data_IF_408868792718
#
_entry.id   IF_408868792718
#
_cell.length_a   1.000
_cell.length_b   1.000
_cell.length_c   1.000
_cell.angle_alpha   90.00
_cell.angle_beta   90.00
_cell.angle_gamma   90.00
#
_symmetry.space_group_name_H-M   'P 1'
#
loop_
_entity.id
_entity.type
_entity.pdbx_description
1 polymer ?
#
# COMPACT_ATOMS: atom_id res chain seq x y z
N UNK A 1 -20.12 2.08 5.59
CA UNK A 1 -18.85 1.05 5.21
C UNK A 1 -17.73 1.45 6.29
N UNK A 2 -16.86 0.55 6.44
CA UNK A 2 -15.79 0.93 7.32
C UNK A 2 -14.93 2.05 6.63
N UNK A 3 -14.56 2.87 8.08
CA UNK A 3 -13.78 4.17 7.95
C UNK A 3 -12.55 3.90 7.38
N UNK A 4 -11.83 2.87 6.97
CA UNK A 4 -10.57 2.68 6.09
C UNK A 4 -10.71 2.59 4.72
N UNK A 5 -12.37 2.11 4.43
CA UNK A 5 -12.55 2.06 3.38
C UNK A 5 -12.79 3.15 2.35
N UNK A 6 -13.67 3.97 3.22
CA UNK A 6 -13.11 5.70 2.86
C UNK A 6 -11.77 6.28 2.97
N UNK A 7 -11.06 6.00 3.40
CA UNK A 7 -9.45 6.43 3.76
C UNK A 7 -9.06 6.23 2.18
N UNK A 8 -9.44 4.81 2.11
CA UNK A 8 -8.39 4.09 0.90
C UNK A 8 -8.77 4.89 -0.30
N UNK A 9 -10.06 5.23 -0.37
CA UNK A 9 -11.43 6.04 -1.82
C UNK A 9 -9.84 7.61 -1.32
N UNK A 10 -9.84 8.58 -0.32
CA UNK A 10 -9.60 9.30 -0.43
C UNK A 10 -8.16 9.24 -1.11
N UNK A 11 -7.39 8.48 -0.17
CA UNK A 11 -6.02 8.20 -0.72
C UNK A 11 -6.11 7.70 -2.05
N UNK A 12 -6.64 7.35 -2.75
CA UNK A 12 -7.04 7.05 -4.01
C UNK A 12 -7.15 8.20 -5.21
N UNK A 13 -8.23 9.40 -4.53
CA UNK A 13 -8.44 10.41 -5.20
C UNK A 13 -7.48 11.30 -5.21
N UNK A 14 -6.59 11.35 -3.96
CA UNK A 14 -5.19 12.25 -4.14
C UNK A 14 -4.45 11.63 -5.22
N UNK A 15 -4.16 10.51 -5.33
CA UNK A 15 -3.55 9.69 -6.10
C UNK A 15 -3.65 10.10 -7.23
N UNK A 16 -4.99 9.70 -7.81
CA UNK A 16 -5.78 10.47 -9.46
C UNK A 16 -5.43 11.69 -9.43
N UNK A 17 -5.70 12.74 -8.54
CA UNK A 17 -5.47 13.80 -8.68
C UNK A 17 -3.76 14.41 -8.67
N UNK A 18 -2.77 14.10 -8.06
CA UNK A 18 -1.77 14.27 -8.19
C UNK A 18 -0.74 14.41 -9.37
N UNK A 19 -1.63 12.97 -10.13
CA UNK A 19 -0.94 12.41 -10.99
C UNK A 19 -1.42 12.88 -12.26
N UNK A 20 -2.43 13.52 -12.65
CA UNK A 20 -3.71 14.44 -13.45
C UNK A 20 -2.72 15.84 -13.65
N UNK A 21 -2.24 15.97 -12.26
CA UNK A 21 -2.04 17.43 -12.33
C UNK A 21 -0.70 17.61 -12.46
N UNK A 22 0.41 17.01 -12.14
CA UNK A 22 1.74 16.69 -12.37
C UNK A 22 2.19 16.21 -13.43
N UNK A 23 0.90 15.28 -14.46
CA UNK A 23 1.32 15.32 -15.64
C UNK A 23 1.47 16.18 -16.83
N UNK A 24 2.59 16.63 -17.41
CA UNK A 24 2.68 17.68 -18.56
C UNK A 24 1.48 16.62 -19.57
N UNK A 25 0.55 16.52 -19.88
CA UNK A 25 0.16 15.84 -20.49
C UNK A 25 0.92 16.77 -22.37
N UNK A 26 0.96 15.74 -23.13
CA UNK A 26 0.43 14.57 -23.33
C UNK A 26 1.85 13.64 -22.98
N UNK A 27 3.13 13.85 -22.20
CA UNK A 27 4.10 13.10 -21.61
C UNK A 27 4.12 13.06 -20.00
N UNK A 28 3.40 12.46 -19.50
CA UNK A 28 3.73 12.15 -18.12
C UNK A 28 4.96 11.35 -18.02
N UNK A 29 5.97 11.73 -17.32
CA UNK A 29 7.49 11.47 -16.92
C UNK A 29 7.23 9.71 -15.96
N UNK A 30 8.13 8.92 -16.97
CA UNK A 30 8.03 7.42 -16.54
C UNK A 30 8.01 7.26 -15.15
N UNK A 31 8.65 7.90 -14.49
CA UNK A 31 8.77 7.10 -12.78
C UNK A 31 7.36 7.77 -12.24
N UNK A 32 6.90 8.68 -13.00
CA UNK A 32 5.58 8.64 -11.51
C UNK A 32 4.13 8.31 -12.50
N UNK A 33 4.73 7.42 -14.11
CA UNK A 33 3.66 6.63 -14.24
C UNK A 33 3.84 5.38 -12.97
N UNK A 34 5.24 4.68 -13.28
CA UNK A 34 5.52 3.55 -12.23
C UNK A 34 5.26 3.61 -10.50
N UNK A 35 5.31 5.16 -10.04
CA UNK A 35 5.33 5.19 -8.79
C UNK A 35 3.62 5.35 -8.64
N UNK A 36 2.88 5.84 -9.47
CA UNK A 36 1.25 5.43 -9.37
C UNK A 36 1.11 4.34 -9.69
N UNK A 37 1.51 3.48 -10.52
CA UNK A 37 1.37 1.95 -10.66
C UNK A 37 1.54 1.05 -8.97
N UNK A 38 2.18 1.44 -8.11
CA UNK A 38 2.73 1.05 -7.46
C UNK A 38 2.10 1.63 -5.77
N UNK A 39 1.36 2.56 -6.26
CA UNK A 39 0.22 2.65 -5.46
C UNK A 39 -1.18 2.40 -5.66
N UNK A 40 -1.72 1.80 -6.47
CA UNK A 40 -2.51 1.33 -7.13
C UNK A 40 -2.13 -0.25 -6.60
N UNK A 41 -1.30 -0.95 -6.49
CA UNK A 41 -1.20 -2.47 -6.41
C UNK A 41 -1.14 -2.27 -4.80
N UNK A 42 -0.26 -1.21 -3.76
CA UNK A 42 -0.63 -1.13 -2.69
C UNK A 42 -2.29 -0.72 -2.21
N UNK A 43 -3.09 0.16 -2.81
CA UNK A 43 -3.92 0.42 -2.60
C UNK A 43 -5.61 -0.66 -2.60
N UNK A 44 -5.46 -1.66 -3.66
CA UNK A 44 -5.94 -2.80 -4.06
C UNK A 44 -5.60 -3.77 -2.59
N UNK A 45 -4.24 -3.93 -2.15
CA UNK A 45 -3.74 -4.76 -1.09
C UNK A 45 -4.16 -4.22 0.09
N UNK A 46 -4.05 -2.91 0.45
CA UNK A 46 -4.81 -2.33 2.29
C UNK A 46 -6.28 -2.32 1.99
N UNK A 47 -6.90 -3.00 1.00
CA UNK A 47 -8.38 -2.58 1.15
C UNK A 47 -8.65 -4.36 1.85
N UNK A 48 -7.95 -5.44 2.01
CA UNK A 48 -8.17 -6.06 3.06
C UNK A 48 -8.93 -5.21 4.60
N UNK A 49 -7.61 -4.63 4.40
CA UNK A 49 -8.18 -3.70 6.20
C UNK A 49 -9.36 -3.58 6.39
N UNK A 50 -9.69 -3.08 5.79
CA UNK A 50 -11.35 -2.43 5.47
C UNK A 50 -12.17 -3.65 5.53
N UNK A 51 -11.52 -4.84 4.86
CA UNK A 51 -12.84 -5.86 4.73
C UNK A 51 -12.54 -6.60 5.62
N UNK A 52 -11.47 -6.19 6.78
CA UNK A 52 -11.53 -7.01 7.94
C UNK A 52 -12.16 -6.45 8.75
N UNK A 53 -11.93 -5.19 9.08
CA UNK A 53 -13.00 -4.02 9.90
C UNK A 53 -14.38 -4.50 9.51
N UNK A 54 -14.78 -4.46 8.35
CA UNK A 54 -16.03 -4.87 8.15
C UNK A 54 -16.62 -6.24 8.94
N UNK A 55 -16.06 -6.98 8.54
CA UNK A 55 -16.16 -8.93 8.95
C UNK A 55 -15.93 -8.69 10.74
N UNK A 56 -15.29 -7.98 11.30
CA UNK A 56 -15.45 -7.38 13.06
C UNK A 56 -16.77 -7.25 13.52
N UNK A 57 -17.22 -6.06 12.41
CA UNK A 57 -18.46 -5.17 13.33
C UNK A 57 -20.11 -5.44 12.94
N UNK A 58 -20.03 -6.30 11.30
CA UNK A 58 -21.13 -6.90 10.81
C UNK A 58 -22.00 -8.09 12.45
N UNK A 59 -22.93 -7.94 12.34
CA UNK A 59 -23.95 -8.47 13.36
C UNK A 59 -24.52 -9.83 13.09
N UNK A 60 -24.57 -9.86 11.63
CA UNK A 60 -25.37 -11.17 11.28
C UNK A 60 -23.95 -12.03 10.73
N UNK A 61 -24.07 -13.25 11.51
CA UNK A 61 -23.21 -14.56 11.38
C UNK A 61 -23.06 -15.20 10.31
N UNK A 62 -24.33 -15.22 9.85
CA UNK A 62 -24.19 -15.92 8.29
C UNK A 62 -23.29 -15.01 7.20
N UNK A 63 -23.24 -13.71 7.36
CA UNK A 63 -22.88 -12.83 6.18
C UNK A 63 -21.41 -12.51 6.67
N UNK A 64 -20.74 -12.31 8.29
CA UNK A 64 -19.85 -12.74 8.73
C UNK A 64 -19.02 -14.00 8.14
N UNK A 65 -19.23 -15.06 8.12
CA UNK A 65 -18.96 -16.17 7.53
C UNK A 65 -18.99 -16.35 5.96
N UNK A 66 -19.68 -15.76 5.58
CA UNK A 66 -19.46 -15.41 4.19
C UNK A 66 -18.52 -14.65 3.47
N UNK A 67 -18.07 -13.73 4.28
CA UNK A 67 -17.22 -12.41 4.21
C UNK A 67 -15.99 -13.06 4.52
N UNK A 68 -15.64 -14.10 5.60
CA UNK A 68 -14.53 -14.59 6.38
C UNK A 68 -14.05 -15.43 5.32
N UNK A 69 -15.02 -16.03 4.73
CA UNK A 69 -14.25 -17.45 3.77
C UNK A 69 -13.94 -16.63 2.08
N UNK A 70 -14.68 -15.90 1.88
CA UNK A 70 -14.21 -15.12 0.85
C UNK A 70 -12.94 -13.91 1.11
N UNK A 71 -12.54 -13.69 1.88
CA UNK A 71 -11.45 -13.35 2.65
C UNK A 71 -10.21 -14.57 2.35
N UNK A 72 -10.52 -15.23 2.88
CA UNK A 72 -9.42 -16.38 2.91
C UNK A 72 -9.51 -16.86 1.62
N UNK A 73 -10.37 -17.01 0.54
CA UNK A 73 -10.33 -17.21 -0.79
C UNK A 73 -9.05 -16.08 -1.33
N UNK A 74 -9.21 -15.05 -1.07
CA UNK A 74 -8.02 -13.64 -1.90
C UNK A 74 -6.85 -13.63 -1.36
N UNK A 75 -6.30 -14.53 -0.39
CA UNK A 75 -4.95 -14.39 0.86
C UNK A 75 -4.21 -14.86 -0.28
N UNK A 76 -3.62 -15.99 -1.16
CA UNK A 76 -2.46 -15.99 -2.08
C UNK A 76 -2.46 -14.59 -2.86
N UNK A 77 -3.63 -14.19 -3.62
CA UNK A 77 -3.44 -12.70 -4.34
C UNK A 77 -3.06 -11.68 -3.47
N UNK A 78 -3.39 -11.59 -1.80
CA UNK A 78 -2.85 -10.33 -1.26
C UNK A 78 -1.19 -10.37 -0.93
N UNK A 79 -0.78 -11.68 -1.19
CA UNK A 79 0.46 -11.62 -0.90
C UNK A 79 1.74 -11.30 -2.08
N UNK A 80 0.62 -11.97 -2.96
CA UNK A 80 1.69 -11.40 -4.29
C UNK A 80 1.32 -10.08 -5.26
N UNK A 81 0.35 -9.29 -5.02
CA UNK A 81 -0.06 -8.15 -5.21
C UNK A 81 0.71 -7.33 -4.45
N UNK A 82 1.30 -7.59 -3.06
CA UNK A 82 1.93 -6.79 -2.10
C UNK A 82 3.53 -6.97 -2.16
N UNK A 83 3.56 -8.19 -2.65
CA UNK A 83 5.20 -8.85 -3.07
C UNK A 83 5.43 -7.73 -4.91
N UNK A 84 4.58 -7.49 -5.34
CA UNK A 84 4.73 -6.86 -6.86
C UNK A 84 4.32 -5.23 -6.39
N UNK A 85 3.94 -4.92 -5.55
CA UNK A 85 3.77 -3.26 -4.80
C UNK A 85 5.28 -3.01 -4.72
N UNK A 86 5.87 -3.94 -3.85
CA UNK A 86 7.14 -3.87 -3.75
C UNK A 86 8.42 -3.77 -4.74
N UNK A 87 8.37 -4.84 -5.60
CA UNK A 87 8.82 -4.49 -6.52
C UNK A 87 8.76 -3.80 -7.75
N UNK A 88 7.79 -2.87 -8.18
CA UNK A 88 7.30 -1.64 -8.66
C UNK A 88 7.73 -0.33 -8.21
N UNK A 89 7.64 -0.71 -6.85
CA UNK A 89 7.96 0.58 -5.77
C UNK A 89 9.84 1.05 -5.98
N UNK A 90 10.71 -0.40 -6.02
CA UNK A 90 11.74 -0.54 -6.46
C UNK A 90 12.01 -0.15 -7.30
N UNK A 91 11.49 -0.21 -8.63
CA UNK A 91 11.65 -0.04 -9.88
C UNK A 91 11.65 1.70 -10.24
N UNK A 92 10.38 1.99 -9.27
CA UNK A 92 10.08 3.57 -9.23
C UNK A 92 11.31 4.18 -8.59
N UNK A 93 11.93 3.90 -7.35
CA UNK A 93 12.60 4.42 -6.67
C UNK A 93 14.03 4.58 -7.52
N UNK A 94 14.57 3.53 -8.23
CA UNK A 94 15.78 3.20 -8.73
C UNK A 94 15.59 4.53 -10.09
N UNK A 95 14.36 4.42 -10.93
CA UNK A 95 14.35 5.36 -11.94
C UNK A 95 14.46 6.71 -11.40
N UNK A 96 14.08 7.45 -10.03
CA UNK A 96 13.78 8.46 -9.48
C UNK A 96 15.53 8.87 -9.40
N UNK A 97 16.31 8.09 -8.02
CA UNK A 97 17.38 7.61 -7.92
C UNK A 97 18.65 8.10 -9.15
N UNK A 98 18.22 7.47 -10.39
CA UNK A 98 18.99 7.45 -11.56
C UNK A 98 19.23 9.48 -12.28
N UNK A 99 18.07 9.66 -12.09
CA UNK A 99 17.48 10.57 -12.74
C UNK A 99 17.90 11.98 -12.02
N UNK A 100 18.00 11.79 -10.81
CA UNK A 100 18.01 12.97 -10.36
C UNK A 100 18.61 12.78 -8.82
N UNK A 101 19.37 11.83 -9.01
CA UNK A 101 20.53 11.60 -7.65
C UNK A 101 20.00 11.51 -6.22
N UNK A 102 20.26 11.15 -5.39
CA UNK A 102 19.87 10.91 -4.05
C UNK A 102 19.80 12.02 -3.71
N UNK A 103 18.92 12.70 -3.09
CA UNK A 103 18.43 13.79 -2.55
C UNK A 103 18.32 13.47 -0.89
N UNK A 104 19.05 13.39 0.13
CA UNK A 104 18.59 13.88 1.14
C UNK A 104 18.18 14.67 1.82
N UNK A 105 17.81 16.15 1.21
CA UNK A 105 16.97 17.18 1.96
C UNK A 105 16.13 17.63 0.94
N UNK A 106 15.76 17.16 0.39
CA UNK A 106 14.35 16.61 -0.26
C UNK A 106 13.13 15.96 0.75
N UNK A 107 12.12 16.23 1.15
CA UNK A 107 11.45 15.64 2.09
C UNK A 107 10.60 14.38 1.11
N UNK A 108 10.54 14.59 -0.05
CA UNK A 108 9.77 13.76 -0.83
C UNK A 108 10.65 12.76 -1.12
N UNK A 109 12.37 12.75 -1.01
CA UNK A 109 13.11 11.30 -1.23
C UNK A 109 13.02 11.00 0.33
N UNK A 110 12.87 11.66 1.46
CA UNK A 110 12.84 10.76 2.40
C UNK A 110 12.11 10.07 2.90
N UNK A 111 10.51 10.70 2.50
CA UNK A 111 9.27 10.05 2.46
C UNK A 111 9.05 8.66 1.71
N UNK A 112 9.60 8.74 0.89
CA UNK A 112 9.23 7.82 -0.16
C UNK A 112 10.21 6.62 0.22
N UNK A 113 11.76 6.75 0.48
CA UNK A 113 12.34 5.89 1.28
C UNK A 113 11.79 4.81 2.38
N UNK A 114 11.70 5.50 3.11
CA UNK A 114 10.86 5.51 4.72
C UNK A 114 9.53 4.82 3.99
N UNK A 115 8.47 5.34 2.98
CA UNK A 115 7.13 3.96 2.43
C UNK A 115 7.74 3.06 2.19
N UNK A 116 9.09 3.03 1.30
CA UNK A 116 9.86 1.67 0.87
C UNK A 116 10.06 0.71 1.88
N UNK A 117 10.89 1.30 3.10
CA UNK A 117 11.24 0.32 3.45
C UNK A 117 10.51 -0.31 4.38
N UNK A 118 9.53 0.67 4.65
CA UNK A 118 8.20 0.26 5.52
C UNK A 118 7.25 -0.92 4.82
N UNK A 119 7.34 -0.97 3.30
CA UNK A 119 6.89 -1.70 2.24
C UNK A 119 7.48 -3.29 2.77
N UNK A 120 8.57 -2.71 2.49
CA UNK A 120 9.75 -4.09 2.55
C UNK A 120 9.17 -4.89 3.95
N UNK A 121 9.08 -3.93 4.89
CA UNK A 121 8.75 -4.72 6.42
C UNK A 121 7.98 -5.02 6.05
N UNK A 122 6.46 -5.46 5.55
CA UNK A 122 5.04 -5.01 5.74
C UNK A 122 5.11 -6.42 4.91
N UNK A 123 5.91 -6.48 3.98
CA UNK A 123 6.12 -7.75 3.17
C UNK A 123 6.70 -8.72 3.55
N UNK A 124 7.60 -8.62 4.36
CA UNK A 124 8.33 -9.86 5.08
C UNK A 124 7.60 -10.09 6.04
N UNK A 125 7.28 -9.19 7.02
CA UNK A 125 6.28 -9.96 8.23
C UNK A 125 5.21 -10.47 7.72
N UNK A 126 4.70 -10.13 6.41
CA UNK A 126 3.40 -10.97 5.98
C UNK A 126 3.70 -12.31 5.31
N UNK A 127 4.71 -12.73 4.64
CA UNK A 127 5.32 -13.96 4.25
C UNK A 127 6.01 -14.65 5.79
N UNK A 128 6.70 -14.06 6.61
CA UNK A 128 7.25 -14.57 8.13
C UNK A 128 5.91 -15.09 8.07
N UNK A 129 4.61 -15.05 8.46
CA UNK A 129 3.35 -15.62 9.53
C UNK A 129 3.07 -16.74 8.35
N UNK A 130 3.44 -16.98 6.90
CA UNK A 130 2.80 -18.19 6.57
C UNK A 130 3.90 -19.47 7.04
N UNK A 131 5.13 -19.00 7.62
CA UNK A 131 5.92 -20.02 8.33
C UNK A 131 5.68 -20.37 9.62
N UNK A 132 5.54 -19.00 10.55
CA UNK A 132 5.04 -19.36 11.84
C UNK A 132 4.28 -18.16 12.39
N UNK A 133 3.16 -18.38 12.28
CA UNK A 133 1.78 -17.25 12.67
C UNK A 133 2.37 -16.83 14.47
N UNK A 134 2.73 -15.41 14.73
CA UNK A 134 2.79 -15.16 16.16
C UNK A 134 1.66 -13.79 15.96
N UNK A 135 1.48 -14.14 17.52
CA UNK A 135 0.30 -12.50 17.55
C UNK A 135 1.75 -11.30 17.63
N UNK A 136 2.88 -11.56 17.86
CA UNK A 136 3.81 -10.21 17.29
C UNK A 136 4.20 -10.18 16.25
N UNK A 137 4.40 -11.00 15.00
CA UNK A 137 3.94 -11.31 13.78
C UNK A 137 2.76 -10.08 13.29
N UNK A 138 1.81 -10.95 13.69
CA UNK A 138 0.32 -10.32 12.98
C UNK A 138 0.34 -8.61 13.53
N UNK A 139 0.97 -8.41 14.75
CA UNK A 139 0.75 -7.17 15.50
C UNK A 139 1.36 -5.75 14.53
N UNK A 140 2.90 -6.34 13.94
CA UNK A 140 4.03 -5.92 13.84
C UNK A 140 3.33 -5.66 11.88
N UNK A 141 3.06 -6.40 11.24
CA UNK A 141 2.68 -6.88 9.91
C UNK A 141 1.55 -5.61 10.15
N UNK A 142 0.61 -5.30 11.16
CA UNK A 142 -0.81 -4.62 10.91
C UNK A 142 -0.31 -3.21 10.79
N UNK A 143 0.42 -3.06 11.99
CA UNK A 143 1.13 -1.23 12.16
C UNK A 143 1.85 -1.35 11.74
N UNK A 144 2.73 -1.47 10.67
CA UNK A 144 3.74 -1.59 9.39
C UNK A 144 2.65 -0.81 8.46
N UNK A 145 1.71 -1.77 8.62
CA UNK A 145 0.24 -1.21 7.32
C UNK A 145 -0.29 0.13 7.64
N UNK A 146 -0.27 0.13 8.63
CA UNK A 146 -0.82 1.49 9.21
C UNK A 146 0.11 2.66 9.02
N UNK A 147 1.27 2.09 9.12
CA UNK A 147 2.33 3.61 9.12
C UNK A 147 2.80 3.31 7.45
N UNK A 148 2.23 2.94 6.94
CA UNK A 148 3.25 2.62 5.47
C UNK A 148 1.79 3.32 4.44
N UNK A 149 0.32 3.34 5.16
CA UNK A 149 -0.69 4.51 4.67
C UNK A 149 -0.75 5.91 4.61
N UNK A 150 0.02 6.29 6.01
CA UNK A 150 -0.01 7.53 6.13
C UNK A 150 1.36 8.01 5.21
N UNK A 151 2.30 7.63 5.54
CA UNK A 151 3.98 7.55 4.63
C UNK A 151 3.19 7.77 3.11
N UNK A 152 2.66 6.83 2.63
CA UNK A 152 2.21 6.99 1.16
C UNK A 152 1.67 8.33 0.87
N UNK A 153 0.85 9.23 1.44
CA UNK A 153 0.06 9.78 1.44
C UNK A 153 0.59 11.30 1.80
N UNK A 154 1.42 11.02 2.85
CA UNK A 154 2.65 11.92 2.98
C UNK A 154 3.50 12.32 1.48
N UNK A 155 4.06 10.99 1.33
CA UNK A 155 5.43 10.84 -0.31
C UNK A 155 4.21 11.19 -1.39
N UNK A 156 2.84 11.25 -1.51
CA UNK A 156 1.46 11.84 -2.61
C UNK A 156 2.00 13.48 -2.43
N UNK A 157 1.55 14.04 -1.20
CA UNK A 157 0.83 14.81 -1.10
C UNK A 157 2.14 15.81 -1.06
N UNK A 158 3.26 15.90 -0.76
CA UNK A 158 4.43 16.54 -0.83
C UNK A 158 5.36 16.37 -2.56
#
# INVERSE_FOLDING_TARGET
MSKWFLLNIILLGIAIWKFVTNGLFPAVPTHIMIGFLAVLFYLFNWTRHAVFSTIRDVPNRQTKIKYANLSKKVLPFHKWTGTTALLIALIHATIVIHTYGFQWQIAKFITGTLALIILAGIITTGWMRLYRPTIAKRMTHLYLGMALFWMILLHIWL
#
